data_IF_068598925021
#
_entry.id   IF_068598925021
#
_cell.length_a   1.000
_cell.length_b   1.000
_cell.length_c   1.000
_cell.angle_alpha   90.00
_cell.angle_beta   90.00
_cell.angle_gamma   90.00
#
_symmetry.space_group_name_H-M   'P 1'
#
loop_
_entity.id
_entity.type
_entity.pdbx_description
1 polymer ?
#
# COMPACT_ATOMS: atom_id res chain seq x y z
N UNK A 1 7.92 -14.58 23.07
CA UNK A 1 8.24 -13.08 23.54
C UNK A 1 9.81 -13.52 22.22
N UNK A 2 9.90 -12.14 21.72
CA UNK A 2 11.37 -12.33 21.03
C UNK A 2 12.32 -11.67 21.82
N UNK A 3 13.61 -12.41 22.08
CA UNK A 3 14.87 -12.07 22.65
C UNK A 3 15.28 -10.62 22.93
N UNK A 4 15.28 -10.06 23.45
CA UNK A 4 16.12 -8.99 23.91
C UNK A 4 16.93 -8.05 22.63
N UNK A 5 18.16 -9.24 22.58
CA UNK A 5 19.05 -8.80 21.39
C UNK A 5 18.28 -8.34 20.23
N UNK A 6 17.36 -9.54 19.91
CA UNK A 6 16.79 -9.73 18.65
C UNK A 6 16.12 -8.34 18.55
N UNK A 7 15.37 -8.04 19.14
CA UNK A 7 14.67 -6.61 19.07
C UNK A 7 15.69 -5.73 18.67
N UNK A 8 16.71 -5.34 19.53
CA UNK A 8 17.52 -4.38 19.10
C UNK A 8 17.78 -4.58 17.85
N UNK A 9 18.12 -5.52 17.74
CA UNK A 9 18.72 -5.47 15.66
C UNK A 9 17.75 -5.24 15.04
N UNK A 10 16.27 -5.98 15.28
CA UNK A 10 15.00 -4.85 14.15
C UNK A 10 15.04 -3.62 14.62
N UNK A 11 15.45 -2.76 15.62
CA UNK A 11 14.80 -1.23 15.43
C UNK A 11 16.54 -0.84 15.14
N UNK A 12 17.52 -1.29 15.18
CA UNK A 12 18.79 -0.93 14.52
C UNK A 12 18.78 -0.79 12.69
N UNK A 13 18.22 -2.22 12.28
CA UNK A 13 17.84 -2.17 10.93
C UNK A 13 16.78 -0.94 10.30
N UNK A 14 15.65 -0.68 11.35
CA UNK A 14 14.90 0.18 10.48
C UNK A 14 15.99 1.96 10.49
N UNK A 15 16.76 2.16 11.64
CA UNK A 15 17.58 3.23 11.43
C UNK A 15 18.43 3.22 10.60
N UNK A 16 19.30 2.18 10.15
CA UNK A 16 20.31 1.99 8.84
C UNK A 16 19.62 1.99 7.69
N UNK A 17 18.26 1.71 7.56
CA UNK A 17 17.73 1.89 6.48
C UNK A 17 16.97 3.32 6.47
N UNK A 18 16.30 4.11 7.58
CA UNK A 18 16.33 5.51 7.47
C UNK A 18 17.87 6.31 6.92
N UNK A 19 19.29 6.04 7.58
CA UNK A 19 20.17 6.33 7.42
C UNK A 19 20.61 5.87 5.62
N UNK A 20 20.24 5.16 4.94
CA UNK A 20 20.58 4.68 3.85
C UNK A 20 19.49 5.60 3.02
N UNK A 21 18.06 5.76 3.37
CA UNK A 21 17.53 6.57 2.39
C UNK A 21 17.69 8.21 3.19
N UNK A 22 18.28 8.73 3.62
CA UNK A 22 19.02 10.30 3.43
C UNK A 22 20.49 9.92 3.61
N UNK A 23 20.97 9.53 3.37
CA UNK A 23 22.29 9.35 2.22
C UNK A 23 22.79 9.31 1.18
N UNK A 24 23.57 10.30 0.67
CA UNK A 24 23.28 10.39 -0.77
C UNK A 24 24.29 8.93 -1.57
N UNK A 25 24.10 8.95 -2.73
CA UNK A 25 24.43 7.75 -3.75
C UNK A 25 26.49 7.79 -3.64
N UNK A 26 26.42 6.58 -3.54
CA UNK A 26 27.66 6.29 -3.03
C UNK A 26 28.77 6.96 -1.95
N UNK A 27 28.03 7.77 -1.22
CA UNK A 27 28.68 7.80 -0.02
C UNK A 27 29.41 7.09 1.02
N UNK A 28 30.25 7.59 2.15
CA UNK A 28 30.75 6.81 2.98
C UNK A 28 29.80 6.46 4.14
N UNK A 29 28.60 7.58 4.45
CA UNK A 29 27.81 6.97 5.41
C UNK A 29 26.72 5.76 4.84
N UNK A 30 26.11 5.96 3.66
CA UNK A 30 25.59 5.38 2.98
C UNK A 30 26.23 3.51 2.67
N UNK A 31 27.24 3.84 2.84
CA UNK A 31 28.41 2.66 2.86
C UNK A 31 28.36 1.86 4.26
N UNK A 32 28.79 2.19 5.09
CA UNK A 32 28.64 2.38 6.52
C UNK A 32 27.72 1.63 6.82
N UNK A 33 26.41 1.87 6.58
CA UNK A 33 24.72 1.54 6.56
C UNK A 33 24.74 0.32 6.24
N UNK A 34 24.95 0.02 5.26
CA UNK A 34 24.79 -1.20 5.03
C UNK A 34 25.90 -2.14 5.38
N UNK A 35 26.91 -1.40 5.48
CA UNK A 35 27.89 -2.21 5.94
C UNK A 35 27.28 -3.21 7.51
N UNK A 36 26.66 -2.02 8.29
CA UNK A 36 26.32 -2.52 9.48
C UNK A 36 24.91 -3.56 9.40
N UNK A 37 24.01 -3.20 8.30
CA UNK A 37 22.68 -3.78 8.29
C UNK A 37 23.51 -5.57 7.93
N UNK A 38 25.09 -5.76 6.94
CA UNK A 38 25.73 -6.70 7.24
C UNK A 38 25.66 -7.71 8.33
N UNK A 39 26.32 -6.78 9.22
CA UNK A 39 26.44 -7.42 10.80
C UNK A 39 25.93 -7.68 11.15
N UNK A 40 24.39 -7.23 11.49
CA UNK A 40 22.87 -7.69 12.17
C UNK A 40 22.50 -8.75 11.19
N UNK A 41 22.25 -8.94 9.74
CA UNK A 41 22.15 -9.91 9.10
C UNK A 41 22.99 -11.21 9.51
N UNK A 42 23.79 -11.26 9.53
CA UNK A 42 25.17 -12.07 9.96
C UNK A 42 24.86 -12.70 11.67
N UNK A 43 24.42 -12.21 12.47
CA UNK A 43 23.95 -12.20 14.18
C UNK A 43 22.80 -12.50 14.29
N UNK A 44 21.81 -12.57 13.03
CA UNK A 44 20.38 -12.99 13.22
C UNK A 44 20.39 -14.40 11.78
N UNK A 45 21.70 -15.16 11.23
CA UNK A 45 21.95 -15.92 10.91
C UNK A 45 21.30 -15.76 9.36
N UNK A 46 20.63 -14.59 9.04
CA UNK A 46 20.27 -14.73 7.75
C UNK A 46 21.65 -14.13 6.46
N UNK A 47 22.13 -15.16 6.05
CA UNK A 47 23.42 -15.12 5.56
C UNK A 47 23.27 -14.74 4.25
N UNK A 48 21.79 -14.93 3.60
CA UNK A 48 21.63 -14.42 2.02
C UNK A 48 21.72 -12.89 2.28
N UNK A 49 20.74 -12.45 3.07
CA UNK A 49 20.63 -11.14 2.89
C UNK A 49 21.65 -10.15 3.83
N UNK A 50 22.82 -11.22 4.40
CA UNK A 50 24.40 -10.84 4.86
C UNK A 50 25.04 -10.24 3.96
N UNK A 51 24.99 -11.43 2.54
CA UNK A 51 25.69 -10.98 1.84
C UNK A 51 25.48 -10.29 0.40
N UNK A 52 24.13 -10.41 0.44
CA UNK A 52 23.14 -9.28 -0.52
C UNK A 52 24.08 -7.41 0.29
N UNK A 53 23.95 -7.30 1.50
CA UNK A 53 24.31 -6.00 2.03
C UNK A 53 25.61 -6.15 2.09
N UNK A 54 26.78 -6.70 1.89
CA UNK A 54 28.03 -6.46 2.11
C UNK A 54 28.32 -6.06 0.01
N UNK A 55 27.32 -6.46 -1.19
CA UNK A 55 27.49 -6.10 -2.01
C UNK A 55 27.03 -4.32 -2.54
N UNK A 56 26.20 -4.47 -1.83
CA UNK A 56 25.39 -2.97 -1.65
C UNK A 56 26.45 -1.93 -0.81
N UNK A 57 27.12 -2.33 0.06
CA UNK A 57 28.07 -1.80 0.56
C UNK A 57 29.48 -1.41 0.08
N UNK A 58 29.93 -2.37 -0.93
CA UNK A 58 30.99 -2.13 -1.69
C UNK A 58 30.33 -1.25 -2.83
N UNK A 59 29.15 -1.63 -3.60
CA UNK A 59 29.03 -0.56 -4.29
C UNK A 59 28.84 0.88 -4.43
N UNK A 60 28.53 0.90 -3.00
CA UNK A 60 28.74 2.38 -2.34
C UNK A 60 29.53 2.91 -1.92
N UNK A 61 31.33 2.80 -2.47
CA UNK A 61 32.18 2.82 -1.75
C UNK A 61 32.32 2.48 -0.59
N UNK A 62 32.19 1.36 0.27
CA UNK A 62 33.04 1.26 1.53
C UNK A 62 34.33 1.51 1.88
N UNK A 63 34.95 1.99 2.88
CA UNK A 63 36.35 2.31 3.24
C UNK A 63 37.21 1.02 2.94
N UNK A 64 38.37 1.55 2.96
CA UNK A 64 39.20 0.72 2.05
C UNK A 64 39.54 0.14 3.59
N UNK A 65 40.03 0.93 4.32
CA UNK A 65 40.71 0.54 6.01
C UNK A 65 39.62 -0.46 6.59
N UNK A 66 38.34 -0.22 6.57
CA UNK A 66 37.44 -1.41 6.95
C UNK A 66 36.79 -2.64 6.19
N UNK A 67 37.63 -2.70 4.84
CA UNK A 67 37.29 -3.90 4.27
C UNK A 67 37.39 -4.91 5.29
N UNK A 68 38.37 -5.39 5.57
CA UNK A 68 38.36 -6.65 6.24
C UNK A 68 37.46 -7.10 6.71
N UNK A 69 36.62 -6.46 7.67
CA UNK A 69 35.57 -6.70 8.31
C UNK A 69 34.46 -6.89 7.67
N UNK A 70 34.17 -6.76 5.89
CA UNK A 70 33.15 -6.98 5.45
C UNK A 70 33.44 -8.44 4.50
N UNK A 71 35.10 -9.10 4.37
CA UNK A 71 35.39 -9.96 3.84
C UNK A 71 35.49 -10.82 5.10
N UNK A 72 36.06 -10.47 6.35
CA UNK A 72 35.83 -11.62 7.47
C UNK A 72 34.08 -12.00 7.38
N UNK A 73 33.01 -11.53 7.75
CA UNK A 73 31.57 -11.22 7.17
C UNK A 73 31.20 -12.72 6.59
N UNK A 74 31.37 -12.05 4.70
CA UNK A 74 31.31 -12.37 3.65
C UNK A 74 31.81 -14.15 3.91
N UNK A 75 33.21 -14.22 4.38
CA UNK A 75 33.61 -15.57 4.37
C UNK A 75 32.84 -16.75 5.75
N UNK A 76 32.55 -15.80 6.60
CA UNK A 76 31.58 -16.95 7.58
C UNK A 76 30.15 -16.90 6.72
N UNK A 77 29.13 -15.78 6.00
CA UNK A 77 28.37 -16.10 5.58
C UNK A 77 28.73 -17.46 4.78
N UNK A 78 29.41 -17.45 3.84
CA UNK A 78 29.42 -18.64 2.70
C UNK A 78 29.48 -20.12 3.53
N UNK A 79 31.00 -19.56 4.49
CA UNK A 79 30.94 -20.98 5.22
C UNK A 79 29.56 -21.57 5.85
N UNK A 80 28.98 -20.61 6.13
CA UNK A 80 27.35 -21.12 6.72
C UNK A 80 26.49 -21.55 6.11
N UNK A 81 26.19 -21.13 4.64
CA UNK A 81 25.55 -21.99 3.74
C UNK A 81 26.19 -22.65 2.88
N UNK A 82 27.59 -23.10 2.36
CA UNK A 82 27.72 -24.02 2.17
C UNK A 82 27.74 -25.72 3.30
N UNK A 83 27.56 -24.83 4.33
CA UNK A 83 27.52 -25.95 5.33
C UNK A 83 26.08 -26.73 5.63
N UNK A 84 25.02 -25.30 5.73
CA UNK A 84 23.82 -25.54 5.77
C UNK A 84 23.18 -26.77 4.15
N UNK A 85 23.86 -26.28 2.60
CA UNK A 85 23.48 -26.79 1.43
C UNK A 85 24.14 -28.74 1.91
N UNK A 86 25.18 -28.69 2.73
CA UNK A 86 25.35 -29.88 2.84
C UNK A 86 24.76 -30.74 3.91
N UNK A 87 24.24 -30.28 4.76
CA UNK A 87 23.22 -30.82 5.52
C UNK A 87 21.74 -30.86 5.34
N UNK A 88 21.47 -30.16 4.29
CA UNK A 88 19.90 -30.50 3.49
C UNK A 88 20.14 -31.13 2.31
N UNK A 89 21.13 -31.73 2.14
CA UNK A 89 21.06 -32.76 1.17
C UNK A 89 20.36 -34.05 1.50
N UNK A 90 19.48 -34.20 2.67
CA UNK A 90 18.98 -35.25 3.23
C UNK A 90 17.71 -35.06 4.01
N UNK A 91 17.21 -33.74 3.55
CA UNK A 91 15.59 -33.60 4.16
C UNK A 91 15.02 -32.97 2.86
N UNK A 92 14.15 -33.88 2.69
CA UNK A 92 12.77 -33.55 1.65
C UNK A 92 12.65 -32.53 2.20
N UNK A 93 12.16 -31.44 1.92
CA UNK A 93 11.35 -30.42 2.32
C UNK A 93 9.95 -30.58 2.12
N UNK A 94 9.44 -30.74 3.47
CA UNK A 94 8.31 -30.07 3.23
C UNK A 94 7.56 -29.62 3.34
N UNK A 95 7.35 -28.85 2.61
CA UNK A 95 6.28 -27.77 1.94
C UNK A 95 4.74 -28.04 2.63
N UNK A 96 4.96 -26.74 3.75
CA UNK A 96 3.58 -26.32 4.46
C UNK A 96 3.19 -25.70 3.37
N UNK A 97 1.63 -26.87 2.94
CA UNK A 97 0.97 -25.98 1.83
C UNK A 97 0.23 -25.02 3.11
N UNK A 98 0.88 -23.84 2.83
CA UNK A 98 -0.37 -22.85 3.51
C UNK A 98 -1.19 -22.97 3.20
N UNK A 99 -2.56 -22.85 3.77
CA UNK A 99 -4.36 -22.78 3.28
C UNK A 99 -4.18 -21.79 3.08
N UNK A 100 -4.65 -21.03 1.75
CA UNK A 100 -4.84 -19.79 1.63
C UNK A 100 -6.66 -19.88 1.69
N UNK A 101 -6.69 -18.27 2.52
CA UNK A 101 -8.49 -18.10 3.08
C UNK A 101 -9.02 -18.00 1.37
N UNK A 102 -9.79 -19.15 1.24
CA UNK A 102 -10.76 -19.01 0.26
C UNK A 102 -12.47 -18.43 1.02
N UNK A 103 -13.56 -17.83 -0.12
CA UNK A 103 -14.51 -17.81 -0.54
C UNK A 103 -15.87 -19.14 0.34
N UNK A 104 -16.48 -18.79 1.36
CA UNK A 104 -16.95 -19.99 2.53
C UNK A 104 -18.23 -19.96 0.86
N UNK A 105 -18.70 -19.41 0.00
CA UNK A 105 -19.60 -19.41 -1.08
C UNK A 105 -18.85 -19.78 -2.52
N UNK A 106 -19.38 -20.35 -3.72
CA UNK A 106 -19.45 -19.94 -4.99
C UNK A 106 -18.97 -18.53 -5.08
N UNK A 107 -17.58 -18.01 -5.75
CA UNK A 107 -17.54 -16.90 -6.16
C UNK A 107 -18.60 -16.42 -7.11
N UNK A 108 -18.96 -15.18 -7.25
CA UNK A 108 -19.46 -14.36 -8.56
C UNK A 108 -18.72 -14.68 -9.59
N UNK A 109 -19.80 -14.85 -10.87
CA UNK A 109 -19.19 -15.38 -12.05
C UNK A 109 -18.62 -14.57 -12.49
N UNK A 110 -18.80 -13.09 -11.99
CA UNK A 110 -18.00 -11.93 -12.98
C UNK A 110 -16.73 -11.93 -12.17
N UNK A 111 -17.28 -12.02 -10.54
CA UNK A 111 -15.96 -11.69 -9.48
C UNK A 111 -15.16 -12.26 -8.50
N UNK A 112 -14.57 -13.38 -9.13
CA UNK A 112 -13.74 -14.47 -8.20
C UNK A 112 -13.74 -14.18 -6.73
N UNK A 113 -13.70 -12.55 -6.31
CA UNK A 113 -12.87 -12.16 -5.33
C UNK A 113 -14.21 -11.78 -4.60
N UNK A 114 -15.64 -12.08 -5.00
CA UNK A 114 -16.87 -11.68 -3.88
C UNK A 114 -17.89 -12.98 -4.55
N UNK A 115 -18.26 -13.25 -2.97
CA UNK A 115 -19.44 -14.24 -3.04
C UNK A 115 -20.74 -14.11 -3.37
N UNK A 116 -20.85 -15.25 -4.51
CA UNK A 116 -22.46 -14.88 -5.25
C UNK A 116 -23.69 -14.40 -4.85
N UNK A 117 -24.16 -14.69 -3.51
CA UNK A 117 -25.04 -14.33 -2.60
C UNK A 117 -24.89 -12.54 -2.09
N UNK A 118 -23.63 -12.12 -2.78
CA UNK A 118 -23.98 -10.76 -2.19
C UNK A 118 -24.17 -10.11 -3.78
N UNK A 119 -24.82 -8.80 -3.24
CA UNK A 119 -25.47 -7.71 -4.18
C UNK A 119 -25.40 -6.20 -3.92
N UNK A 120 -25.35 -5.24 -4.47
CA UNK A 120 -25.13 -3.92 -3.95
C UNK A 120 -26.82 -3.25 -4.37
N UNK A 121 -27.44 -2.69 -3.75
CA UNK A 121 -28.24 -2.55 -3.65
C UNK A 121 -28.49 -0.81 -3.02
N UNK A 122 -29.48 -0.34 -2.94
CA UNK A 122 -29.79 1.51 -3.09
C UNK A 122 -30.94 1.48 -2.23
N UNK A 123 -31.03 2.41 -1.33
CA UNK A 123 -32.00 2.82 -0.50
C UNK A 123 -32.06 4.24 -0.17
N UNK A 124 -33.13 5.04 0.67
CA UNK A 124 -33.04 6.17 1.41
C UNK A 124 -32.32 6.28 2.02
N UNK A 125 -31.90 5.66 3.32
CA UNK A 125 -31.25 5.55 4.33
C UNK A 125 -30.02 5.74 4.53
N UNK A 126 -29.47 4.46 3.47
CA UNK A 126 -27.83 3.89 3.21
C UNK A 126 -27.36 4.72 2.08
N UNK A 127 -28.37 4.61 1.17
CA UNK A 127 -27.41 5.38 -0.18
C UNK A 127 -27.23 3.60 -0.72
N UNK A 128 -26.31 3.33 -1.02
CA UNK A 128 -25.19 2.11 -1.49
C UNK A 128 -24.94 1.66 -0.26
N UNK A 129 -25.24 0.09 -0.82
CA UNK A 129 -25.25 -0.63 0.64
C UNK A 129 -25.42 -1.96 0.36
N UNK A 130 -24.76 -2.98 0.40
CA UNK A 130 -24.50 -4.66 0.13
C UNK A 130 -24.99 -5.39 1.07
N UNK A 131 -25.72 -5.97 0.53
CA UNK A 131 -27.02 -7.35 0.95
C UNK A 131 -26.50 -8.66 0.63
N UNK A 132 -27.20 -9.54 1.52
CA UNK A 132 -26.77 -10.80 1.39
C UNK A 132 -28.29 -11.89 1.01
N UNK A 133 -27.91 -12.33 -0.60
CA UNK A 133 -28.92 -13.25 -0.94
C UNK A 133 -29.69 -14.62 -0.08
N UNK A 134 -28.95 -14.72 1.41
CA UNK A 134 -28.88 -15.93 1.91
C UNK A 134 -28.24 -15.57 3.45
N UNK A 135 -28.76 -16.56 4.45
CA UNK A 135 -28.53 -16.33 5.75
C UNK A 135 -26.75 -16.65 5.80
N UNK A 136 -25.99 -15.69 6.67
CA UNK A 136 -24.55 -15.79 6.33
C UNK A 136 -24.90 -16.38 8.09
N UNK A 137 -23.56 -17.00 8.48
CA UNK A 137 -23.20 -17.82 9.37
C UNK A 137 -21.81 -17.26 10.15
N UNK A 138 -21.63 -17.24 11.17
CA UNK A 138 -20.23 -16.29 11.39
C UNK A 138 -19.43 -17.48 11.65
N UNK A 139 -17.95 -16.73 10.73
CA UNK A 139 -16.80 -17.38 10.09
C UNK A 139 -17.10 -17.54 8.62
N UNK A 140 -18.05 -16.96 7.64
CA UNK A 140 -18.32 -17.48 7.02
C UNK A 140 -17.50 -15.83 6.03
N UNK A 141 -16.42 -16.45 5.15
CA UNK A 141 -15.95 -15.44 4.36
C UNK A 141 -16.46 -14.93 3.25
N UNK A 142 -16.75 -13.45 2.50
CA UNK A 142 -17.76 -13.34 1.35
C UNK A 142 -17.16 -12.33 0.65
N UNK A 143 -15.87 -11.80 0.76
CA UNK A 143 -15.16 -10.93 -0.24
C UNK A 143 -13.39 -11.43 0.40
N UNK A 144 -12.99 -11.30 -0.65
CA UNK A 144 -11.08 -11.46 -0.92
C UNK A 144 -11.12 -10.40 -1.97
N UNK A 145 -10.59 -9.22 -1.50
CA UNK A 145 -10.16 -8.07 -2.58
C UNK A 145 -8.97 -7.89 -2.50
N UNK A 146 -8.20 -7.55 -3.37
CA UNK A 146 -6.80 -6.81 -3.58
C UNK A 146 -6.93 -5.04 -3.51
N UNK A 147 -6.15 -4.17 -2.90
CA UNK A 147 -6.35 -3.11 -3.01
C UNK A 147 -6.24 -2.40 -4.06
N UNK A 148 -6.75 -0.98 -4.26
CA UNK A 148 -6.73 -0.43 -5.66
C UNK A 148 -5.15 0.56 -5.36
N UNK A 149 -5.43 1.22 -3.89
CA UNK A 149 -4.02 1.80 -3.65
C UNK A 149 -3.69 1.30 -1.86
N UNK A 150 -1.97 1.02 -2.07
CA UNK A 150 -1.64 1.21 -0.20
C UNK A 150 -0.66 1.82 -0.17
N UNK A 151 -0.91 2.95 0.94
CA UNK A 151 0.44 3.97 1.60
C UNK A 151 0.48 3.51 2.77
N UNK A 152 1.56 3.06 2.50
CA UNK A 152 2.51 3.00 4.38
C UNK A 152 2.52 4.12 4.94
N UNK A 153 2.29 3.62 6.30
CA UNK A 153 2.37 4.94 7.92
C UNK A 153 4.09 4.91 7.48
N UNK A 154 4.30 6.08 8.44
CA UNK A 154 5.40 6.52 7.94
C UNK A 154 6.69 5.27 8.70
N UNK A 155 5.91 5.01 9.94
CA UNK A 155 6.55 3.95 11.43
C UNK A 155 6.75 2.48 10.16
N UNK A 156 6.46 2.75 9.09
CA UNK A 156 6.79 0.93 8.06
C UNK A 156 7.53 1.48 6.68
N UNK A 157 7.54 2.60 6.19
CA UNK A 157 8.32 3.10 5.45
C UNK A 157 9.44 2.19 5.03
N UNK A 158 10.03 2.22 6.02
CA UNK A 158 11.66 1.65 6.04
C UNK A 158 11.74 0.20 6.60
N UNK A 159 10.09 -0.33 6.26
CA UNK A 159 10.39 -1.71 6.79
C UNK A 159 9.42 -2.59 5.94
N UNK A 160 8.81 -2.10 5.04
CA UNK A 160 8.41 -2.35 3.23
C UNK A 160 8.68 -2.01 2.54
N UNK A 161 8.50 -2.62 1.39
CA UNK A 161 8.63 -2.16 0.22
C UNK A 161 7.78 -1.30 -0.70
N UNK A 162 7.88 -0.03 -1.25
CA UNK A 162 6.60 0.65 -1.23
C UNK A 162 5.57 0.20 -2.20
N UNK A 163 6.13 -0.67 -3.43
CA UNK A 163 5.56 -1.28 -4.47
C UNK A 163 4.97 -2.11 -4.11
N UNK A 164 5.29 -3.35 -3.69
CA UNK A 164 4.90 -4.80 -3.58
C UNK A 164 4.21 -5.05 -1.99
N UNK A 165 4.61 -4.17 -1.46
CA UNK A 165 4.32 -3.71 0.03
C UNK A 165 4.39 -5.26 1.66
N UNK A 166 5.77 -6.24 1.13
CA UNK A 166 5.79 -6.91 1.80
C UNK A 166 7.04 -6.34 2.67
N UNK A 167 7.36 -7.23 3.51
CA UNK A 167 8.20 -6.78 4.67
C UNK A 167 9.64 -7.04 4.08
N UNK A 168 10.34 -6.30 3.84
CA UNK A 168 11.66 -6.58 3.47
C UNK A 168 12.76 -5.69 4.41
N UNK A 169 12.94 -5.76 5.22
CA UNK A 169 13.70 -4.80 6.54
C UNK A 169 14.80 -5.02 6.13
N UNK A 170 15.24 -5.86 5.77
CA UNK A 170 17.02 -6.45 5.56
C UNK A 170 17.86 -6.60 4.27
N UNK A 171 16.44 -5.90 3.10
CA UNK A 171 16.97 -5.80 1.52
C UNK A 171 16.68 -4.86 1.03
N UNK A 172 15.58 -3.68 1.79
CA UNK A 172 15.50 -2.65 1.09
C UNK A 172 16.62 -1.54 0.65
N UNK A 173 16.12 -1.28 -0.70
CA UNK A 173 17.00 0.29 -1.48
C UNK A 173 16.34 1.03 -1.78
N UNK A 174 16.79 2.32 -1.71
CA UNK A 174 16.19 3.37 -1.41
C UNK A 174 16.04 3.94 -3.19
N UNK A 175 14.72 4.86 -2.81
CA UNK A 175 14.58 6.02 -4.32
C UNK A 175 15.95 6.92 -4.05
N UNK A 176 16.60 6.79 -5.30
CA UNK A 176 17.87 8.05 -5.45
C UNK A 176 16.83 9.68 -5.40
N UNK A 177 15.82 9.57 -5.62
CA UNK A 177 15.24 11.16 -6.03
C UNK A 177 14.35 11.39 -4.15
N UNK A 178 14.42 10.45 -3.73
CA UNK A 178 13.61 11.01 -2.48
C UNK A 178 13.92 10.20 -1.32
N UNK A 179 13.76 11.08 0.40
CA UNK A 179 14.02 9.88 1.33
C UNK A 179 13.33 9.28 1.88
N UNK A 180 11.64 9.02 1.31
CA UNK A 180 10.52 8.77 1.72
C UNK A 180 10.47 7.43 1.38
N UNK A 181 10.69 6.61 0.02
CA UNK A 181 10.19 5.44 -0.92
C UNK A 181 11.26 4.42 -0.70
N UNK A 182 11.41 3.17 -0.25
CA UNK A 182 11.95 2.20 -0.28
C UNK A 182 11.88 0.90 -0.50
N UNK A 183 11.98 0.58 -1.56
CA UNK A 183 11.97 -0.92 -2.92
C UNK A 183 12.57 -2.02 -2.55
N UNK A 184 12.32 -2.93 -2.37
CA UNK A 184 13.13 -4.37 -2.34
C UNK A 184 13.79 -5.10 -3.83
N UNK A 185 13.59 -4.34 -5.14
CA UNK A 185 14.55 -4.73 -5.75
C UNK A 185 14.41 -3.38 -6.79
N UNK A 186 15.03 -3.20 -8.07
CA UNK A 186 14.90 -2.47 -8.80
C UNK A 186 13.67 -2.74 -10.19
N UNK A 187 13.14 -3.92 -10.04
CA UNK A 187 12.39 -4.06 -10.41
C UNK A 187 10.97 -3.44 -9.93
N UNK A 188 10.62 -3.34 -8.73
CA UNK A 188 10.07 -2.65 -7.77
C UNK A 188 10.05 -0.75 -7.19
N UNK A 189 11.17 -0.76 -8.38
CA UNK A 189 11.51 0.90 -8.27
C UNK A 189 11.06 1.27 -9.54
N UNK A 190 11.23 0.14 -10.66
CA UNK A 190 10.83 0.72 -12.18
C UNK A 190 9.35 0.53 -12.39
N UNK A 191 8.47 0.06 -11.19
CA UNK A 191 6.98 -0.34 -11.80
C UNK A 191 6.13 1.10 -10.76
N UNK A 192 7.02 1.57 -9.29
CA UNK A 192 5.91 2.25 -8.75
C UNK A 192 6.51 3.72 -9.49
N UNK A 193 7.81 3.57 -10.03
CA UNK A 193 7.57 5.13 -11.31
C UNK A 193 6.65 5.02 -12.14
N UNK A 194 6.52 4.19 -12.90
CA UNK A 194 6.02 3.81 -13.98
C UNK A 194 4.41 3.99 -13.63
N UNK A 195 3.81 3.29 -12.36
CA UNK A 195 2.62 3.62 -11.71
C UNK A 195 2.16 4.76 -10.63
N UNK A 196 3.24 5.61 -10.10
CA UNK A 196 2.77 6.68 -9.28
C UNK A 196 4.06 7.46 -8.79
N UNK A 197 4.91 6.73 -8.58
CA UNK A 197 6.22 7.36 -7.94
C UNK A 197 6.72 8.69 -8.84
N UNK A 198 6.48 8.67 -9.99
CA UNK A 198 7.44 9.55 -11.02
C UNK A 198 6.24 10.89 -10.51
N UNK A 199 4.83 11.12 -10.26
CA UNK A 199 4.40 12.05 -9.48
C UNK A 199 4.19 12.21 -8.34
N UNK A 200 5.13 11.73 -6.89
CA UNK A 200 5.34 11.61 -5.66
C UNK A 200 6.47 11.86 -5.62
N UNK A 201 7.50 11.59 -6.60
CA UNK A 201 9.17 11.60 -5.84
C UNK A 201 9.84 12.72 -5.28
N UNK A 202 9.13 14.18 -5.87
CA UNK A 202 9.73 15.27 -5.44
C UNK A 202 9.14 16.53 -4.85
N UNK A 203 7.54 15.60 -4.46
CA UNK A 203 6.94 16.61 -3.45
C UNK A 203 6.57 15.63 -1.92
N UNK A 204 6.75 13.98 -2.12
CA UNK A 204 6.25 13.23 -1.28
C UNK A 204 6.48 13.34 0.19
N UNK A 205 8.18 14.38 0.66
CA UNK A 205 7.98 14.25 1.64
C UNK A 205 7.44 15.79 2.99
N UNK A 206 7.05 16.76 1.53
CA UNK A 206 6.30 17.93 2.12
C UNK A 206 5.02 17.88 2.16
N UNK A 207 4.77 16.82 1.77
CA UNK A 207 2.93 16.34 0.92
C UNK A 207 2.77 15.52 2.41
N UNK A 208 3.66 14.42 2.95
CA UNK A 208 3.75 13.80 3.92
C UNK A 208 3.59 14.58 5.41
N UNK A 209 4.56 15.76 5.24
CA UNK A 209 4.09 16.79 6.83
C UNK A 209 3.20 17.60 6.92
N UNK A 210 2.95 17.73 5.49
CA UNK A 210 1.69 18.93 5.80
C UNK A 210 0.25 18.21 5.93
N UNK A 211 -0.56 17.24 4.71
CA UNK A 211 -1.46 16.61 4.20
C UNK A 211 -1.50 14.78 5.35
N UNK A 212 -0.16 14.43 5.89
CA UNK A 212 -0.60 13.40 6.41
C UNK A 212 -0.95 11.91 5.84
N UNK A 213 -1.38 11.01 6.29
CA UNK A 213 -1.66 9.76 5.45
C UNK A 213 -2.72 10.07 4.16
N UNK A 214 -3.32 10.64 4.73
CA UNK A 214 -4.43 11.02 3.99
C UNK A 214 -4.43 11.64 2.75
N UNK A 215 -3.89 12.40 2.60
CA UNK A 215 -3.47 14.01 1.49
C UNK A 215 -2.18 12.68 0.82
N UNK A 216 -1.22 12.38 1.21
CA UNK A 216 -0.47 10.94 0.60
C UNK A 216 -1.33 9.95 -0.33
N UNK A 217 -2.07 9.58 0.05
CA UNK A 217 -3.17 8.80 -0.35
C UNK A 217 -4.15 9.44 -1.28
N UNK A 218 -4.43 10.03 -1.83
CA UNK A 218 -4.76 11.01 -2.48
C UNK A 218 -3.59 11.02 -3.69
N UNK A 219 -2.82 11.91 -3.18
CA UNK A 219 -1.70 12.26 -4.27
C UNK A 219 -1.72 10.53 -5.25
N UNK A 220 -1.35 9.46 -4.51
CA UNK A 220 -1.00 8.08 -5.25
C UNK A 220 -2.58 8.00 -6.23
N UNK A 221 -3.77 7.75 -5.89
CA UNK A 221 -5.19 7.78 -6.33
C UNK A 221 -4.67 8.75 -7.61
N UNK A 222 -4.30 9.93 -7.76
CA UNK A 222 -4.26 10.71 -8.23
C UNK A 222 -2.73 10.30 -10.02
N UNK A 223 -1.94 10.04 -9.26
CA UNK A 223 -0.68 9.54 -10.07
C UNK A 223 -1.03 7.73 -10.54
N UNK A 224 -2.02 7.30 -10.22
CA UNK A 224 -2.31 5.99 -10.72
C UNK A 224 -3.65 6.68 -11.60
N UNK A 225 -4.37 7.27 -11.46
CA UNK A 225 -4.99 7.91 -12.54
C UNK A 225 -4.75 8.48 -13.64
N UNK A 226 -3.59 9.36 -13.77
CA UNK A 226 -2.96 9.92 -14.43
C UNK A 226 -1.95 8.80 -15.40
N UNK A 227 -1.31 7.89 -14.72
CA UNK A 227 -0.66 6.95 -15.90
C UNK A 227 -1.63 5.80 -15.95
N UNK A 228 -3.05 5.70 -15.88
CA UNK A 228 -3.80 4.95 -15.86
C UNK A 228 -4.70 4.99 -17.74
N UNK A 229 -4.32 6.71 -17.82
CA UNK A 229 -4.67 7.27 -19.22
C UNK A 229 -3.16 7.79 -19.87
N UNK A 230 -2.21 6.77 -19.80
CA UNK A 230 -0.76 6.82 -20.71
C UNK A 230 0.01 8.26 -20.34
N UNK A 231 -0.57 8.94 -19.13
CA UNK A 231 0.07 10.13 -18.68
C UNK A 231 -0.48 11.54 -19.15
N UNK A 232 -1.41 11.51 -19.57
CA UNK A 232 -2.36 12.32 -20.85
C UNK A 232 -3.60 12.40 -20.02
N UNK A 233 -3.71 13.97 -19.55
CA UNK A 233 -4.74 14.64 -18.96
C UNK A 233 -5.79 14.98 -19.84
N UNK A 234 -5.53 14.77 -21.37
CA UNK A 234 -6.60 15.21 -21.80
C UNK A 234 -7.21 13.76 -22.55
N UNK A 235 -7.06 12.86 -22.18
CA UNK A 235 -7.55 11.15 -22.18
C UNK A 235 -8.11 10.87 -20.99
N UNK A 236 -7.37 11.66 -20.14
CA UNK A 236 -8.35 11.38 -18.37
C UNK A 236 -9.51 12.01 -18.62
N UNK A 237 -9.02 13.52 -19.02
CA UNK A 237 -10.71 14.61 -19.35
C UNK A 237 -11.56 14.11 -19.39
N UNK A 238 -11.53 13.43 -21.18
CA UNK A 238 -12.54 12.97 -22.24
C UNK A 238 -12.96 11.86 -21.49
N UNK A 239 -12.01 10.87 -20.55
CA UNK A 239 -12.52 9.86 -20.17
C UNK A 239 -13.51 9.99 -19.31
N UNK A 240 -13.52 11.25 -18.41
CA UNK A 240 -14.22 11.70 -17.09
C UNK A 240 -15.13 12.56 -17.59
N UNK A 241 -15.25 13.17 -18.86
CA UNK A 241 -16.33 13.64 -19.46
C UNK A 241 -17.31 12.83 -20.05
N UNK A 242 -16.95 11.51 -20.12
CA UNK A 242 -17.82 10.91 -21.19
C UNK A 242 -18.65 10.05 -20.31
N UNK A 243 -18.10 9.62 -18.78
CA UNK A 243 -18.04 8.70 -18.19
C UNK A 243 -19.43 8.75 -17.33
N UNK A 244 -20.20 7.91 -17.50
CA UNK A 244 -21.66 7.91 -16.60
C UNK A 244 -21.45 7.37 -15.50
N UNK A 245 -21.11 8.22 -14.19
CA UNK A 245 -21.14 7.87 -13.00
C UNK A 245 -21.73 7.03 -12.44
N UNK A 246 -23.47 6.89 -13.12
CA UNK A 246 -24.25 6.68 -11.74
C UNK A 246 -24.48 4.81 -12.86
N UNK A 247 -23.84 4.37 -13.66
CA UNK A 247 -23.92 3.44 -14.73
C UNK A 247 -22.75 2.15 -13.90
N UNK A 248 -21.53 2.86 -12.76
CA UNK A 248 -20.42 1.90 -12.65
C UNK A 248 -21.14 1.70 -11.78
N UNK A 249 -20.49 0.74 -11.40
CA UNK A 249 -21.47 -0.62 -10.43
C UNK A 249 -20.24 -1.90 -10.03
N UNK A 250 -19.57 -1.64 -9.42
CA UNK A 250 -17.63 -3.34 -9.24
C UNK A 250 -18.80 -4.08 -9.15
N UNK A 251 -20.04 -4.05 -8.25
CA UNK A 251 -20.60 -5.88 -7.74
C UNK A 251 -21.04 -6.36 -9.24
N UNK A 252 -21.58 -5.64 -10.61
CA UNK A 252 -21.69 -6.39 -11.55
C UNK A 252 -20.70 -5.70 -13.12
N UNK A 253 -20.25 -5.68 -12.62
CA UNK A 253 -18.27 -5.45 -13.50
C UNK A 253 -17.87 -7.16 -14.24
N UNK A 254 -17.53 -7.53 -15.01
CA UNK A 254 -16.82 -8.50 -15.18
C UNK A 254 -15.05 -8.49 -14.75
N UNK A 255 -14.65 -8.36 -13.67
CA UNK A 255 -13.31 -8.31 -13.05
C UNK A 255 -12.65 -9.25 -13.86
N UNK A 256 -12.85 -10.60 -14.39
CA UNK A 256 -11.87 -11.47 -15.05
C UNK A 256 -11.48 -10.60 -16.69
N UNK A 257 -12.57 -9.43 -16.97
CA UNK A 257 -11.86 -8.76 -17.96
C UNK A 257 -11.67 -7.73 -17.51
N UNK A 258 -11.88 -6.99 -16.61
CA UNK A 258 -11.68 -5.29 -16.15
C UNK A 258 -10.15 -4.95 -16.51
N UNK A 259 -10.39 -3.65 -17.19
CA UNK A 259 -9.15 -3.11 -18.07
C UNK A 259 -8.48 -2.61 -16.43
N UNK A 260 -7.53 -1.42 -16.35
CA UNK A 260 -7.05 -0.67 -15.52
C UNK A 260 -8.02 0.65 -15.31
N UNK A 261 -8.56 0.90 -16.44
CA UNK A 261 -9.73 2.03 -16.57
C UNK A 261 -11.08 1.93 -16.13
N UNK A 262 -11.37 0.76 -16.48
CA UNK A 262 -12.60 0.02 -16.22
C UNK A 262 -12.42 -0.16 -13.84
N UNK A 263 -11.45 -0.44 -13.34
CA UNK A 263 -10.81 -0.28 -11.97
C UNK A 263 -11.00 0.18 -11.49
N UNK A 264 -10.25 1.50 -12.34
CA UNK A 264 -10.34 3.34 -11.87
C UNK A 264 -11.65 3.98 -11.53
N UNK A 265 -12.50 3.63 -12.86
CA UNK A 265 -14.02 4.08 -12.47
C UNK A 265 -14.48 3.48 -11.46
N UNK A 266 -13.97 2.61 -10.71
CA UNK A 266 -15.01 2.02 -9.46
C UNK A 266 -14.82 2.60 -8.45
N UNK A 267 -13.63 3.19 -8.16
CA UNK A 267 -12.99 4.37 -7.23
C UNK A 267 -13.18 5.20 -7.60
N UNK A 268 -13.14 5.66 -9.14
CA UNK A 268 -13.29 7.40 -9.05
C UNK A 268 -15.14 7.38 -8.48
N UNK A 269 -15.94 6.77 -8.79
CA UNK A 269 -17.06 7.00 -8.39
C UNK A 269 -17.83 7.02 -6.79
N UNK A 270 -16.82 6.72 -5.91
CA UNK A 270 -16.46 6.51 -4.57
C UNK A 270 -17.20 7.58 -3.96
N UNK A 271 -17.39 7.67 -2.54
CA UNK A 271 -18.44 8.78 -2.02
C UNK A 271 -17.38 9.84 -1.42
N UNK A 272 -17.92 11.03 -2.35
CA UNK A 272 -17.11 12.44 -1.38
C UNK A 272 -17.28 13.04 -0.20
N UNK A 273 -18.88 12.77 -0.19
CA UNK A 273 -19.84 13.63 0.95
C UNK A 273 -19.83 14.81 0.80
N UNK A 274 -19.59 15.09 -0.14
CA UNK A 274 -19.57 16.89 -0.68
C UNK A 274 -21.09 17.75 -0.84
N UNK A 275 -21.87 17.28 -0.71
CA UNK A 275 -22.94 17.58 -0.06
C UNK A 275 -23.33 18.15 1.24
N UNK A 276 -22.39 16.92 1.97
CA UNK A 276 -23.00 16.77 3.43
C UNK A 276 -21.82 17.73 3.75
N UNK A 277 -20.93 18.32 3.82
CA UNK A 277 -19.67 18.78 4.28
C UNK A 277 -20.34 20.44 4.93
N UNK A 278 -19.38 20.34 5.50
CA UNK A 278 -19.67 21.99 6.29
C UNK A 278 -18.28 22.61 5.86
N UNK A 279 -18.81 24.31 5.71
CA UNK A 279 -17.78 25.02 5.17
C UNK A 279 -16.70 25.17 5.82
N UNK A 280 -16.31 24.98 6.74
CA UNK A 280 -15.20 24.56 6.95
C UNK A 280 -13.91 23.65 6.72
N UNK A 281 -14.61 22.82 6.56
CA UNK A 281 -13.75 21.33 6.12
C UNK A 281 -13.99 21.53 4.15
N UNK A 282 -15.07 22.16 3.69
CA UNK A 282 -14.21 22.75 2.41
C UNK A 282 -13.24 23.38 2.14
N UNK A 283 -13.20 24.39 3.12
CA UNK A 283 -12.80 25.47 3.18
C UNK A 283 -10.99 24.83 3.50
N UNK A 284 -10.79 24.04 4.45
CA UNK A 284 -9.42 22.72 4.11
C UNK A 284 -9.04 22.03 3.45
N UNK A 285 -9.70 21.54 3.10
CA UNK A 285 -10.22 21.03 1.43
C UNK A 285 -9.40 21.37 0.25
N UNK A 286 -10.10 22.98 0.41
CA UNK A 286 -9.81 23.55 -0.49
C UNK A 286 -8.23 24.06 -0.40
N UNK A 287 -7.90 24.35 0.99
CA UNK A 287 -6.41 25.29 1.03
C UNK A 287 -5.77 23.77 0.82
N UNK A 288 -5.82 22.62 1.18
CA UNK A 288 -4.82 21.17 1.06
C UNK A 288 -4.67 21.16 -0.83
N UNK A 289 -5.47 21.41 -1.76
CA UNK A 289 -6.00 21.14 -2.62
C UNK A 289 -4.77 22.12 -3.59
N UNK A 290 -4.91 23.49 -2.97
CA UNK A 290 -4.18 24.27 -3.66
C UNK A 290 -2.73 24.25 -3.37
N UNK A 291 -2.47 23.87 -2.07
CA UNK A 291 -1.09 23.22 -1.55
C UNK A 291 -0.48 22.06 -2.69
N UNK A 292 -1.21 20.86 -2.91
CA UNK A 292 -1.18 19.76 -3.61
C UNK A 292 -0.97 20.26 -4.67
N UNK A 293 -1.40 21.22 -5.42
CA UNK A 293 -1.55 21.66 -6.68
C UNK A 293 -0.37 22.40 -6.86
N UNK A 294 0.24 22.96 -6.47
CA UNK A 294 1.47 24.12 -6.44
C UNK A 294 2.67 22.97 -6.57
N UNK A 295 2.43 22.43 -5.46
CA UNK A 295 3.97 21.56 -4.75
C UNK A 295 4.27 20.59 -6.48
N UNK A 296 3.05 19.89 -6.99
CA UNK A 296 2.64 19.10 -8.20
C UNK A 296 3.03 19.87 -9.56
N UNK A 297 2.83 21.10 -9.57
CA UNK A 297 3.35 21.77 -11.02
C UNK A 297 4.79 22.75 -10.21
N UNK A 298 5.30 22.79 -9.72
CA UNK A 298 7.01 23.28 -8.89
C UNK A 298 8.03 21.78 -9.25
N UNK A 299 7.20 20.44 -8.59
CA UNK A 299 8.13 19.57 -8.58
C UNK A 299 8.30 18.46 -9.52
N UNK A 300 6.81 18.66 -10.27
CA UNK A 300 7.20 17.88 -11.04
C UNK A 300 6.72 17.97 -12.84
N UNK A 301 7.09 16.82 -13.63
CA UNK A 301 6.75 17.10 -14.90
C UNK A 301 5.42 17.55 -15.49
N UNK A 302 4.16 17.62 -14.39
CA UNK A 302 2.71 17.89 -14.58
C UNK A 302 2.95 19.68 -14.58
N UNK A 303 4.39 20.76 -14.26
CA UNK A 303 3.72 21.98 -14.13
C UNK A 303 3.76 22.37 -16.00
N UNK A 304 5.17 22.30 -16.72
CA UNK A 304 5.18 22.58 -17.80
C UNK A 304 3.45 21.85 -18.82
N UNK A 305 3.58 20.41 -18.25
CA UNK A 305 2.05 20.00 -18.88
C UNK A 305 0.63 21.59 -18.36
N UNK A 306 0.66 21.54 -16.92
CA UNK A 306 -0.25 22.34 -17.23
C UNK A 306 0.04 23.84 -17.07
N UNK A 307 0.94 24.42 -17.62
CA UNK A 307 1.21 25.62 -18.00
C UNK A 307 0.92 25.94 -19.56
N UNK A 308 1.30 24.90 -20.59
CA UNK A 308 0.79 24.71 -21.86
C UNK A 308 -0.48 24.76 -21.94
N UNK A 309 -1.32 24.03 -21.02
CA UNK A 309 -2.78 24.17 -21.02
C UNK A 309 -3.96 23.60 -19.50
N UNK A 310 -3.74 25.22 -19.56
CA UNK A 310 -5.20 25.78 -18.44
C UNK A 310 -6.21 24.94 -18.00
N UNK A 311 -7.03 23.85 -18.91
CA UNK A 311 -7.82 23.14 -18.76
C UNK A 311 -7.18 22.10 -17.93
N UNK A 312 -6.38 21.36 -18.53
CA UNK A 312 -4.97 20.60 -18.00
C UNK A 312 -4.92 20.73 -16.15
N UNK A 313 -4.54 22.00 -16.22
CA UNK A 313 -4.30 22.82 -14.43
C UNK A 313 -5.88 22.38 -13.92
N UNK A 314 -6.78 23.24 -14.35
CA UNK A 314 -7.72 22.93 -13.98
C UNK A 314 -8.41 21.26 -13.46
N UNK A 315 -8.00 20.67 -14.33
CA UNK A 315 -8.86 19.18 -13.78
C UNK A 315 -7.59 18.91 -12.94
N UNK A 316 -6.38 19.04 -12.89
CA UNK A 316 -5.84 18.33 -11.75
C UNK A 316 -6.36 19.12 -10.27
N UNK A 317 -6.67 20.15 -10.45
CA UNK A 317 -7.64 20.71 -9.33
C UNK A 317 -8.81 20.16 -8.68
N UNK A 318 -9.20 19.70 -9.26
CA UNK A 318 -10.67 19.66 -9.63
C UNK A 318 -10.64 17.55 -9.18
N UNK A 319 -9.24 17.11 -9.53
CA UNK A 319 -9.45 15.40 -9.39
C UNK A 319 -8.63 15.71 -8.00
N UNK A 320 -7.70 16.61 -7.28
CA UNK A 320 -7.18 16.50 -5.80
C UNK A 320 -8.17 17.09 -4.93
N UNK A 321 -8.86 18.35 -5.33
CA UNK A 321 -10.08 17.89 -3.91
C UNK A 321 -11.00 16.52 -4.43
N UNK A 322 -11.86 16.50 -5.51
CA UNK A 322 -12.42 15.19 -5.16
C UNK A 322 -11.39 13.87 -4.88
N UNK A 323 -10.03 13.57 -4.59
CA UNK A 323 -9.23 12.36 -4.58
C UNK A 323 -9.17 12.81 -2.93
N UNK A 324 -8.61 13.71 -2.46
CA UNK A 324 -8.89 14.00 -1.25
C UNK A 324 -10.06 13.82 -0.32
N UNK A 325 -11.12 14.34 -0.79
CA UNK A 325 -12.88 13.92 -0.55
C UNK A 325 -12.97 12.23 -0.19
N UNK A 326 -12.45 11.39 -1.45
CA UNK A 326 -12.93 9.96 -1.76
C UNK A 326 -12.09 9.56 -0.40
N UNK A 327 -10.51 9.87 -0.20
CA UNK A 327 -9.84 9.48 0.95
C UNK A 327 -10.36 9.46 1.83
N UNK A 328 -10.82 10.61 2.44
CA UNK A 328 -11.68 10.72 3.71
C UNK A 328 -12.78 9.88 3.78
N UNK A 329 -13.06 9.53 3.28
CA UNK A 329 -14.71 9.05 3.47
C UNK A 329 -14.36 7.24 2.96
N UNK A 330 -13.24 7.08 2.22
CA UNK A 330 -13.64 5.57 1.87
C UNK A 330 -12.09 4.91 1.89
N UNK A 331 -10.98 5.33 2.35
CA UNK A 331 -9.68 4.71 2.30
C UNK A 331 -10.18 3.45 4.12
N UNK A 332 -8.91 2.41 4.14
CA UNK A 332 -9.49 1.33 5.12
C UNK A 332 -8.25 1.58 5.73
N UNK A 333 -7.71 1.25 7.00
CA UNK A 333 -7.08 1.40 8.26
C UNK A 333 -6.41 -0.46 7.78
N UNK A 334 -5.05 -0.44 7.45
CA UNK A 334 -4.67 -1.94 7.71
C UNK A 334 -3.79 -1.88 8.73
N UNK A 335 -4.77 -2.86 10.03
CA UNK A 335 -3.66 -3.21 10.78
C UNK A 335 -2.90 -4.55 11.01
N UNK A 336 -1.81 -4.73 11.73
CA UNK A 336 -1.21 -5.96 11.88
C UNK A 336 -1.40 -5.94 14.01
N UNK A 337 -0.98 -7.47 14.54
CA UNK A 337 -0.99 -7.54 15.33
C UNK A 337 0.37 -7.09 16.29
N UNK A 338 0.50 -6.58 16.96
CA UNK A 338 1.84 -6.14 17.31
C UNK A 338 1.76 -6.49 19.15
N UNK A 339 2.45 -7.90 19.00
CA UNK A 339 2.78 -8.44 20.67
C UNK A 339 3.46 -7.39 21.15
N UNK A 340 3.09 -6.65 21.88
CA UNK A 340 3.61 -6.62 23.04
C UNK A 340 3.74 -7.21 24.67
N UNK A 341 4.78 -6.85 25.32
CA UNK A 341 4.79 -7.65 26.64
C UNK A 341 3.82 -7.15 27.57
N UNK A 342 2.45 -6.83 27.35
CA UNK A 342 1.69 -6.58 28.38
C UNK A 342 -0.05 -7.32 27.63
N UNK A 343 0.15 -6.97 26.12
CA UNK A 343 -1.13 -7.44 25.62
C UNK A 343 -1.01 -7.11 24.05
N UNK A 344 -1.32 -7.88 22.77
CA UNK A 344 -1.59 -7.86 21.87
C UNK A 344 -2.45 -6.31 21.77
N UNK A 345 -1.83 -5.31 20.78
CA UNK A 345 -2.21 -4.54 20.30
C UNK A 345 -2.78 -4.30 19.05
N UNK A 346 -3.63 -3.70 18.23
CA UNK A 346 -3.65 -3.47 16.85
C UNK A 346 -2.95 -2.22 16.69
N UNK A 347 -2.14 -2.70 15.61
CA UNK A 347 -0.42 -1.36 14.61
C UNK A 347 -1.63 -0.71 13.45
N UNK A 348 -1.59 -0.01 13.07
CA UNK A 348 -2.07 0.31 12.03
C UNK A 348 -0.61 0.51 11.11
N UNK A 349 -0.70 0.21 10.18
CA UNK A 349 0.80 0.09 9.42
C UNK A 349 0.49 0.45 7.97
N UNK A 350 -0.89 0.37 7.42
CA UNK A 350 -0.98 1.26 5.99
C UNK A 350 -2.38 1.86 5.74
N UNK A 351 -2.43 2.52 5.43
CA UNK A 351 -3.90 2.72 4.50
C UNK A 351 -4.42 2.19 3.18
N UNK A 352 -5.20 1.92 2.76
CA UNK A 352 -5.56 1.38 1.56
C UNK A 352 -6.86 1.57 0.82
N UNK A 353 -7.45 1.82 -0.49
CA UNK A 353 -8.71 1.95 -0.93
C UNK A 353 -9.06 0.81 -1.72
N UNK A 354 -10.40 0.63 -1.56
CA UNK A 354 -11.21 -0.30 -2.47
C UNK A 354 -12.14 -0.66 -2.73
N UNK A 355 -12.14 -0.91 -3.72
CA UNK A 355 -13.71 -1.10 -4.94
C UNK A 355 -15.35 -1.48 -4.30
N UNK A 356 -15.00 -2.85 -3.97
CA UNK A 356 -16.27 -3.49 -3.35
C UNK A 356 -16.35 -3.11 -1.84
N UNK A 357 -14.92 -3.16 -0.97
CA UNK A 357 -15.30 -3.79 0.15
C UNK A 357 -15.59 -2.20 0.87
N UNK A 358 -15.47 -1.00 0.10
CA UNK A 358 -15.75 0.40 0.40
C UNK A 358 -17.26 1.08 0.26
N UNK A 359 -18.01 -0.34 -0.27
CA UNK A 359 -19.15 -0.38 -0.33
C UNK A 359 -19.99 -0.04 1.06
N UNK A 360 -19.22 -1.39 2.01
CA UNK A 360 -20.11 -1.60 3.47
C UNK A 360 -20.08 -0.49 3.83
N UNK A 361 -21.47 -0.09 4.30
CA UNK A 361 -21.75 0.87 5.31
C UNK A 361 -21.14 0.63 6.84
N UNK A 362 -21.32 1.44 7.65
CA UNK A 362 -21.20 1.86 9.48
C UNK A 362 -21.89 1.03 9.87
N UNK A 363 -21.49 0.36 10.85
CA UNK A 363 -22.14 0.20 12.36
C UNK A 363 -21.73 -0.09 12.69
N UNK A 364 -22.03 0.35 14.78
CA UNK A 364 -20.74 0.54 15.79
C UNK A 364 -21.14 -1.04 16.16
N UNK A 365 -22.04 -1.42 15.68
CA UNK A 365 -22.46 -3.00 15.90
C UNK A 365 -22.14 -3.79 14.85
N UNK A 366 -20.92 -4.02 14.29
CA UNK A 366 -20.84 -4.48 13.05
C UNK A 366 -21.34 -6.02 12.80
N UNK A 367 -21.70 -6.38 11.73
CA UNK A 367 -21.52 -7.93 11.25
C UNK A 367 -20.66 -8.77 10.29
N UNK A 368 -19.62 -8.11 10.30
CA UNK A 368 -18.72 -8.23 9.52
C UNK A 368 -17.25 -7.70 10.10
N UNK A 369 -15.85 -8.31 9.79
CA UNK A 369 -14.56 -7.73 10.01
C UNK A 369 -14.07 -8.00 8.92
N UNK A 370 -12.61 -7.06 8.40
CA UNK A 370 -11.13 -6.87 7.88
C UNK A 370 -10.25 -7.89 8.49
N UNK A 371 -9.96 -8.57 7.75
CA UNK A 371 -8.99 -9.35 8.03
C UNK A 371 -7.89 -9.14 6.92
N UNK A 372 -6.65 -8.51 7.01
CA UNK A 372 -5.42 -8.19 5.82
C UNK A 372 -4.97 -9.63 6.14
N UNK A 373 -4.44 -10.12 4.50
CA UNK A 373 -3.74 -11.30 4.03
C UNK A 373 -2.38 -11.02 4.24
N UNK A 374 -1.27 -11.86 4.27
CA UNK A 374 0.10 -11.74 4.35
C UNK A 374 0.44 -11.54 2.83
N UNK A 375 -0.28 -11.74 1.77
CA UNK A 375 0.16 -11.25 0.39
C UNK A 375 -0.87 -9.31 -0.33
N UNK A 376 -1.74 -8.89 0.72
CA UNK A 376 -2.22 -7.48 0.61
C UNK A 376 -3.43 -7.68 0.40
N UNK A 377 -4.20 -8.54 0.14
CA UNK A 377 -5.32 -8.83 0.17
C UNK A 377 -5.91 -7.89 1.16
N UNK A 378 -7.69 -8.24 1.17
CA UNK A 378 -8.26 -7.87 2.25
C UNK A 378 -9.30 -9.20 2.08
N UNK A 379 -9.69 -9.96 3.36
CA UNK A 379 -11.33 -10.57 3.19
C UNK A 379 -11.90 -10.34 4.32
N UNK A 380 -13.02 -10.25 4.38
CA UNK A 380 -14.33 -9.89 5.05
C UNK A 380 -15.25 -11.22 4.93
N UNK A 381 -14.85 -11.42 6.41
CA UNK A 381 -15.49 -12.21 7.54
C UNK A 381 -16.88 -11.96 8.34
N UNK A 382 -17.83 -12.98 8.52
CA UNK A 382 -19.23 -12.69 9.25
C UNK A 382 -18.71 -12.81 10.58
N UNK A 383 -18.99 -11.98 11.58
CA UNK A 383 -18.90 -12.16 13.17
C UNK A 383 -20.25 -12.31 13.48
N UNK A 384 -21.27 -11.36 13.03
CA UNK A 384 -22.71 -12.01 13.75
C UNK A 384 -23.50 -12.66 12.68
N UNK A 385 -24.42 -13.40 12.51
CA UNK A 385 -25.37 -13.87 11.69
C UNK A 385 -25.92 -13.04 11.35
N UNK A 386 -26.46 -12.85 9.71
CA UNK A 386 -27.04 -11.90 8.57
C UNK A 386 -27.66 -12.88 7.82
N UNK A 387 -29.54 -12.75 8.69
CA UNK A 387 -29.89 -13.02 7.73
C UNK A 387 -30.50 -12.94 5.61
N UNK A 388 -30.97 -13.69 5.16
CA UNK A 388 -31.52 -13.23 3.86
C UNK A 388 -32.22 -11.60 3.46
N UNK A 389 -31.76 -11.17 2.63
CA UNK A 389 -31.95 -9.48 2.48
C UNK A 389 -31.51 -8.48 3.66
N UNK A 390 -30.52 -9.27 4.70
CA UNK A 390 -29.84 -8.74 5.53
C UNK A 390 -28.51 -7.64 4.85
N UNK A 391 -28.07 -6.21 4.89
CA UNK A 391 -27.15 -5.18 5.13
C UNK A 391 -25.77 -5.77 5.64
N UNK A 392 -24.72 -5.85 4.93
CA UNK A 392 -23.58 -6.04 5.68
C UNK A 392 -22.74 -4.97 6.14
N UNK A 393 -22.65 -4.80 7.27
CA UNK A 393 -21.72 -3.79 8.05
C UNK A 393 -20.76 -3.56 8.65
N UNK A 394 -19.80 -3.00 8.10
CA UNK A 394 -18.52 -3.38 8.61
C UNK A 394 -18.36 -1.81 9.88
N UNK A 395 -16.79 -2.16 10.37
CA UNK A 395 -16.86 -0.82 11.22
C UNK A 395 -15.48 0.24 10.31
N UNK A 396 -15.94 1.66 10.75
CA UNK A 396 -15.14 2.65 9.88
C UNK A 396 -14.02 3.04 10.59
N UNK A 397 -13.80 2.70 12.03
CA UNK A 397 -12.88 2.98 13.10
C UNK A 397 -12.20 1.59 12.72
#
# INVERSE_FOLDING_TARGET
MVHPKVKRYIEAMKLYNECIAFSAKGSEERSLAYGNRSFICLKMERFEDCLQNIRLARESNYPKHLSGKLDEREKEAKQALSKASNQNASKVSTEVEVETLQLSYPAHENAPQLANCLALGRNDQYGRHVVTKRKLKVGDVVMIEKPFVTVAKETFQYIRCDFCQAERLFTLIPCEGCTVAMYCSEECISKAYGKYHRYECGVLRDLWTVLGISGVTALRMIAIAITTFDNDLEKLKDHLDALDESKVDGFTMDWKKATPKDVFNTVHVLCTNQERRNIKELAGLTFFTIVMHNHLLEWTELGPACEANPTASKLLLDLILRYLQITECNYKLLTCIKITNRNPEDETFATSCYPLISMLNHSCAPNVRRLILPDGRCAVIVIHTVAKGGQLFDNYE
#
